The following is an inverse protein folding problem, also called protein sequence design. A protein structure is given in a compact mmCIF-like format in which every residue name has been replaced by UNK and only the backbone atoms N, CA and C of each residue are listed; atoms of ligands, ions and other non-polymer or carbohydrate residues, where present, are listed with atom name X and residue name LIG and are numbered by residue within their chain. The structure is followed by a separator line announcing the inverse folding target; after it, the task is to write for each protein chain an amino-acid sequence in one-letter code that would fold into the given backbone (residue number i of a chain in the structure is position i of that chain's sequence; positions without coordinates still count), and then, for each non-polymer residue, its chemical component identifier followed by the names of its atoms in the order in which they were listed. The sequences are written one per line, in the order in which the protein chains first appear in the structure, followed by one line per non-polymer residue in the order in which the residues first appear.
data_IF_765403984232
#
_entry.id   IF_765403984232
#
_cell.length_a   1.000
_cell.length_b   1.000
_cell.length_c   1.000
_cell.angle_alpha   90.00
_cell.angle_beta   90.00
_cell.angle_gamma   90.00
#
_symmetry.space_group_name_H-M   'P 1'
#
loop_
_entity.id
_entity.type
_entity.pdbx_description
1 polymer ?
#
# COMPACT_ATOMS: atom_id res chain seq x y z
N UNK A 1 -9.65 -25.09 11.67
CA UNK A 1 -9.04 -24.24 10.92
C UNK A 1 -9.78 -23.72 9.33
N UNK A 2 -10.54 -24.23 9.08
CA UNK A 2 -11.49 -23.83 7.74
C UNK A 2 -12.54 -22.97 7.97
N UNK A 3 -12.76 -23.48 9.08
CA UNK A 3 -14.72 -22.66 9.36
C UNK A 3 -14.22 -22.13 10.57
N UNK A 4 -12.87 -21.70 10.90
CA UNK A 4 -12.50 -20.55 11.70
C UNK A 4 -12.20 -19.45 10.56
N UNK A 5 -11.28 -19.81 9.81
CA UNK A 5 -10.59 -18.69 8.56
C UNK A 5 -12.33 -18.24 7.95
N UNK A 6 -13.28 -18.69 8.03
CA UNK A 6 -14.59 -18.13 6.92
C UNK A 6 -15.50 -17.83 8.41
N UNK A 7 -15.49 -17.81 9.36
CA UNK A 7 -15.91 -17.09 10.50
C UNK A 7 -15.52 -15.67 10.56
N UNK A 8 -13.71 -15.25 10.09
CA UNK A 8 -13.15 -14.30 10.27
C UNK A 8 -13.33 -13.51 9.21
N UNK A 9 -13.20 -14.30 8.07
CA UNK A 9 -13.57 -13.90 6.35
C UNK A 9 -14.97 -12.66 6.90
N UNK A 10 -15.85 -13.92 7.00
CA UNK A 10 -17.48 -13.32 7.22
C UNK A 10 -17.59 -11.94 8.30
N UNK A 11 -17.21 -12.32 9.30
CA UNK A 11 -17.01 -10.88 10.10
C UNK A 11 -16.06 -9.54 9.84
N UNK A 12 -14.82 -9.56 9.47
CA UNK A 12 -14.60 -8.48 8.34
C UNK A 12 -15.63 -8.00 7.52
N UNK A 13 -15.84 -8.55 6.16
CA UNK A 13 -16.94 -8.46 5.51
C UNK A 13 -17.73 -7.79 6.17
N UNK A 14 -18.87 -8.34 7.24
CA UNK A 14 -19.59 -7.30 7.57
C UNK A 14 -19.86 -6.40 8.04
N UNK A 15 -18.29 -5.71 8.92
CA UNK A 15 -17.78 -5.22 8.96
C UNK A 15 -17.50 -3.80 8.44
N UNK A 16 -16.84 -4.24 6.90
CA UNK A 16 -16.56 -3.62 6.03
C UNK A 16 -17.82 -3.25 5.42
N UNK A 17 -18.69 -3.89 4.94
CA UNK A 17 -19.71 -3.48 4.60
C UNK A 17 -20.87 -2.25 5.23
N UNK A 18 -20.95 -2.49 6.29
CA UNK A 18 -21.33 -1.94 7.43
C UNK A 18 -20.62 -0.16 7.53
N UNK A 19 -19.17 0.00 7.22
CA UNK A 19 -18.54 1.17 7.04
C UNK A 19 -19.07 1.64 6.19
N UNK A 20 -19.04 1.02 4.91
CA UNK A 20 -19.66 1.63 3.34
C UNK A 20 -20.98 2.38 3.61
N UNK A 21 -21.69 1.29 4.31
CA UNK A 21 -23.30 1.57 4.06
C UNK A 21 -23.61 3.50 5.33
N UNK A 22 -22.43 3.24 6.25
CA UNK A 22 -22.86 4.60 6.63
C UNK A 22 -22.07 5.84 6.14
N UNK A 23 -21.01 5.02 5.54
CA UNK A 23 -20.66 6.03 4.70
C UNK A 23 -21.47 6.58 3.26
N UNK A 24 -22.36 5.99 3.15
CA UNK A 24 -23.51 5.94 1.80
C UNK A 24 -22.66 5.58 0.64
N UNK A 25 -22.11 4.93 0.57
CA UNK A 25 -21.23 4.50 -0.39
C UNK A 25 -21.66 2.87 -1.19
N UNK A 26 -22.07 3.13 -2.20
CA UNK A 26 -22.68 1.22 -2.88
C UNK A 26 -21.26 1.10 -3.40
N UNK A 27 -21.00 -0.06 -2.65
CA UNK A 27 -20.03 -0.70 -3.08
C UNK A 27 -20.30 -2.54 -3.11
N UNK A 28 -19.85 -3.16 -3.60
CA UNK A 28 -19.57 -4.48 -3.41
C UNK A 28 -18.41 -5.08 -3.21
N UNK A 29 -18.10 -5.80 -1.77
CA UNK A 29 -17.08 -6.57 -1.42
C UNK A 29 -17.08 -7.51 -1.76
N UNK A 30 -16.12 -8.12 -2.27
CA UNK A 30 -15.22 -9.09 -2.92
C UNK A 30 -14.43 -10.19 -2.23
N UNK A 31 -14.51 -11.24 -1.46
CA UNK A 31 -13.49 -11.73 -0.85
C UNK A 31 -12.56 -12.35 -1.81
N UNK A 32 -11.34 -12.43 -1.90
CA UNK A 32 -10.21 -12.57 -2.91
C UNK A 32 -8.97 -13.71 -2.38
N UNK A 33 -9.35 -14.92 -2.75
CA UNK A 33 -8.66 -16.18 -2.45
C UNK A 33 -7.19 -16.44 -2.39
N UNK A 34 -6.54 -15.13 -3.14
CA UNK A 34 -5.13 -15.13 -3.55
C UNK A 34 -4.85 -13.50 -2.96
N UNK A 35 -4.33 -12.82 -1.64
CA UNK A 35 -3.63 -11.82 -1.83
C UNK A 35 -2.71 -11.97 -2.55
N UNK A 36 -2.43 -10.99 -3.34
CA UNK A 36 -0.60 -10.80 -3.55
C UNK A 36 0.02 -9.68 -1.81
N UNK A 37 1.21 -11.01 -1.75
CA UNK A 37 2.08 -10.62 -0.80
C UNK A 37 1.94 -8.62 -0.44
N UNK A 38 1.23 -8.83 1.07
CA UNK A 38 1.17 -6.95 1.51
C UNK A 38 2.33 -6.77 1.50
N UNK A 39 3.04 -6.26 0.17
CA UNK A 39 4.91 -6.04 0.84
C UNK A 39 4.88 -4.82 1.33
N UNK A 40 3.45 -4.24 2.47
CA UNK A 40 3.60 -3.10 3.15
C UNK A 40 3.81 -3.60 4.75
N UNK A 41 5.16 -2.95 4.85
CA UNK A 41 5.51 -3.72 6.18
C UNK A 41 4.79 -2.33 6.91
N UNK A 42 3.44 -2.45 7.58
CA UNK A 42 3.13 -1.62 8.41
C UNK A 42 4.13 -1.57 9.49
N UNK A 43 4.98 -0.31 9.51
CA UNK A 43 5.55 -0.43 10.84
C UNK A 43 4.76 -0.61 12.10
N UNK A 44 3.86 -0.46 12.11
CA UNK A 44 3.16 -0.64 13.48
C UNK A 44 2.38 -1.75 13.62
N UNK A 45 2.69 -2.78 12.94
CA UNK A 45 2.02 -4.15 13.34
C UNK A 45 2.37 -4.33 14.94
N UNK A 46 1.72 -4.47 15.71
CA UNK A 46 2.03 -4.71 17.35
C UNK A 46 2.86 -6.34 17.15
N UNK A 47 3.98 -5.91 17.68
CA UNK A 47 5.17 -7.42 17.99
C UNK A 47 4.47 -9.16 18.33
N UNK A 48 3.71 -8.96 17.59
CA UNK A 48 2.80 -10.51 17.57
C UNK A 48 3.87 -11.44 17.22
N UNK A 49 4.41 -12.44 17.96
CA UNK A 49 5.31 -13.48 16.85
C UNK A 49 5.19 -14.23 15.69
N UNK A 50 6.02 -13.76 14.89
CA UNK A 50 5.98 -14.08 13.57
C UNK A 50 6.24 -14.82 12.88
N UNK A 51 5.52 -16.52 13.91
CA UNK A 51 5.75 -17.62 13.69
C UNK A 51 4.41 -18.76 13.19
N UNK A 52 3.13 -17.80 13.30
CA UNK A 52 2.43 -18.30 12.81
C UNK A 52 1.86 -17.94 11.33
N UNK A 53 1.88 -19.07 10.69
CA UNK A 53 1.09 -18.66 8.98
C UNK A 53 -0.28 -18.24 9.26
N UNK A 54 -0.63 -17.22 9.65
CA UNK A 54 -1.90 -16.53 9.92
C UNK A 54 -2.01 -16.27 8.40
N UNK A 55 -3.23 -16.80 7.75
CA UNK A 55 -3.77 -16.93 6.22
C UNK A 55 -4.25 -15.17 6.21
N UNK A 56 -3.62 -14.60 5.44
CA UNK A 56 -4.23 -13.14 5.10
C UNK A 56 -5.46 -13.24 4.34
N UNK A 57 -6.25 -12.46 5.03
CA UNK A 57 -7.95 -12.08 4.57
C UNK A 57 -7.77 -10.75 3.83
N UNK A 58 -7.98 -11.17 2.34
CA UNK A 58 -8.09 -10.22 1.14
C UNK A 58 -9.84 -9.80 0.68
N UNK A 59 -9.93 -8.44 0.45
CA UNK A 59 -11.11 -8.10 0.34
C UNK A 59 -10.45 -6.80 -1.39
N UNK A 60 -11.53 -6.83 -2.19
CA UNK A 60 -11.48 -6.39 -3.36
C UNK A 60 -13.17 -5.37 -3.36
N UNK A 61 -12.76 -4.32 -3.37
CA UNK A 61 -13.89 -3.53 -3.19
C UNK A 61 -14.84 -3.12 -4.60
N UNK A 62 -15.61 -3.06 -4.88
CA UNK A 62 -15.55 -3.32 -6.74
C UNK A 62 -17.00 -1.79 -6.41
N UNK A 63 -17.33 -0.92 -6.98
CA UNK A 63 -18.55 -0.06 -7.24
C UNK A 63 -17.59 1.31 -8.23
N UNK A 64 -19.03 1.95 -8.46
CA UNK A 64 -18.77 3.40 -9.07
C UNK A 64 -18.34 4.37 -8.27
N UNK A 65 -17.44 5.03 -8.96
CA UNK A 65 -16.95 6.22 -8.04
C UNK A 65 -16.37 6.18 -6.83
N UNK A 66 -15.37 4.97 -6.50
CA UNK A 66 -14.81 4.70 -5.59
C UNK A 66 -13.51 5.61 -4.82
N UNK A 67 -13.24 6.60 -5.39
CA UNK A 67 -12.05 7.33 -5.91
C UNK A 67 -11.63 8.22 -4.47
N UNK A 68 -13.19 8.27 -3.59
CA UNK A 68 -13.51 8.83 -2.38
C UNK A 68 -12.56 7.94 -1.30
N UNK A 69 -13.04 6.38 -1.68
CA UNK A 69 -12.19 5.44 -0.50
C UNK A 69 -10.79 5.43 -0.62
N UNK A 70 -10.02 5.77 -2.15
CA UNK A 70 -8.78 5.63 -2.21
C UNK A 70 -8.35 6.95 -1.77
N UNK A 71 -8.29 7.89 -1.66
CA UNK A 71 -8.31 9.51 -1.54
C UNK A 71 -6.97 9.55 -1.63
N UNK A 72 -5.84 10.66 -1.55
CA UNK A 72 -4.93 11.07 -2.32
C UNK A 72 -3.57 9.89 -2.31
N UNK A 73 -3.13 9.42 -2.95
CA UNK A 73 -1.88 8.76 -2.81
C UNK A 73 -2.58 7.87 -2.09
N UNK A 74 -3.71 6.82 -1.98
CA UNK A 74 -4.29 5.45 -1.34
C UNK A 74 -4.07 5.72 0.85
N UNK A 75 -4.27 7.13 0.81
CA UNK A 75 -4.11 7.78 2.12
C UNK A 75 -5.76 7.20 3.02
N UNK A 76 -6.75 7.35 2.44
CA UNK A 76 -7.95 6.84 2.31
C UNK A 76 -8.22 5.47 2.96
N UNK A 77 -7.75 4.57 1.92
CA UNK A 77 -7.93 3.66 1.90
C UNK A 77 -6.65 2.65 2.54
N UNK A 78 -5.57 3.41 3.29
CA UNK A 78 -4.50 2.62 4.50
C UNK A 78 -5.38 3.23 5.65
N UNK A 79 -6.17 4.12 5.66
CA UNK A 79 -6.95 4.36 6.91
C UNK A 79 -7.73 3.62 7.32
N UNK A 80 -8.59 3.37 6.24
CA UNK A 80 -9.92 2.32 6.37
C UNK A 80 -9.44 1.00 6.40
N UNK A 81 -8.04 0.43 5.89
CA UNK A 81 -7.80 -0.77 6.32
C UNK A 81 -7.40 -0.87 7.33
N UNK A 82 -6.95 0.03 8.43
CA UNK A 82 -6.49 0.27 9.53
C UNK A 82 -7.38 -0.02 10.37
N UNK A 83 -8.71 0.86 10.23
CA UNK A 83 -9.98 0.50 11.01
C UNK A 83 -10.59 -0.07 11.10
N UNK A 84 -10.21 -0.84 10.01
CA UNK A 84 -11.33 -2.79 9.85
C UNK A 84 -10.65 -3.85 10.44
N UNK A 85 -9.41 -3.77 10.92
CA UNK A 85 -8.52 -4.07 11.17
C UNK A 85 -8.86 -4.23 12.49
N UNK A 86 -8.76 -3.06 13.07
CA UNK A 86 -8.96 -2.19 14.59
C UNK A 86 -10.36 -2.97 15.12
N UNK A 87 -11.60 -2.78 14.05
CA UNK A 87 -12.59 -3.38 14.98
C UNK A 87 -12.67 -5.01 14.51
N UNK A 88 -12.35 -5.64 13.83
CA UNK A 88 -12.42 -7.19 13.53
C UNK A 88 -11.51 -7.64 14.96
N UNK A 89 -10.30 -7.03 14.50
CA UNK A 89 -9.70 -7.79 15.71
C UNK A 89 -10.31 -7.35 17.20
N UNK A 90 -10.85 -6.28 17.56
CA UNK A 90 -11.48 -6.21 18.69
C UNK A 90 -12.67 -7.33 18.93
N UNK A 91 -13.38 -7.38 17.79
CA UNK A 91 -14.48 -8.37 17.86
C UNK A 91 -14.44 -10.18 17.44
N UNK A 92 -12.68 -10.23 16.85
CA UNK A 92 -12.52 -11.50 17.19
C UNK A 92 -11.72 -12.06 17.67
N UNK A 93 -11.25 -11.14 18.90
CA UNK A 93 -10.35 -11.25 19.99
C UNK A 93 -8.97 -11.78 19.63
N UNK A 94 -8.61 -11.58 18.14
CA UNK A 94 -7.45 -12.17 17.69
C UNK A 94 -7.12 -10.89 16.33
N UNK A 95 -5.85 -10.73 16.46
CA UNK A 95 -5.03 -9.80 15.30
C UNK A 95 -4.92 -10.58 13.38
N UNK A 96 -5.81 -10.09 12.88
CA UNK A 96 -5.96 -10.95 11.89
C UNK A 96 -5.03 -9.64 10.70
N UNK A 97 -4.21 -9.81 9.94
CA UNK A 97 -3.96 -8.87 8.46
C UNK A 97 -4.92 -9.37 7.77
N UNK A 98 -5.61 -8.14 7.48
CA UNK A 98 -6.66 -7.93 6.86
C UNK A 98 -6.25 -7.01 5.78
N UNK A 99 -6.09 -6.94 4.18
CA UNK A 99 -5.93 -6.63 2.68
C UNK A 99 -6.94 -6.15 2.00
N UNK A 100 -6.93 -4.90 2.09
CA UNK A 100 -8.20 -3.73 1.32
C UNK A 100 -7.74 -3.66 -0.37
N UNK A 101 -8.25 -3.34 -1.16
CA UNK A 101 -7.77 -3.09 -2.48
C UNK A 101 -9.10 -2.69 -2.59
N UNK A 102 -9.07 -1.60 -3.63
CA UNK A 102 -10.14 -1.15 -4.55
C UNK A 102 -9.77 -1.30 -6.30
N UNK A 103 -10.73 -1.84 -6.76
CA UNK A 103 -10.78 -2.43 -8.31
C UNK A 103 -9.13 -2.52 -8.88
N UNK A 104 -8.01 -2.91 -7.61
CA UNK A 104 -6.60 -2.92 -8.30
C UNK A 104 -6.01 -1.93 -8.31
N UNK A 105 -6.24 -0.77 -7.61
CA UNK A 105 -5.58 0.07 -7.24
C UNK A 105 -4.47 0.22 -6.69
N UNK A 106 -3.93 -0.69 -5.88
CA UNK A 106 -2.87 -0.95 -5.36
C UNK A 106 -1.66 -1.16 -6.99
N UNK A 107 -2.03 -1.99 -7.40
CA UNK A 107 -1.22 -2.56 -8.31
C UNK A 107 -0.97 -1.49 -9.89
N UNK A 108 -2.40 -0.20 -9.91
CA UNK A 108 -2.21 0.48 -11.44
C UNK A 108 -1.08 1.74 -10.30
N UNK A 109 -1.24 2.00 -9.26
CA UNK A 109 -0.31 2.50 -8.32
C UNK A 109 0.81 2.48 -8.46
N UNK A 110 1.40 1.11 -7.92
CA UNK A 110 2.82 0.82 -7.98
C UNK A 110 3.46 1.01 -9.74
N UNK A 111 2.50 0.43 -10.60
CA UNK A 111 2.97 0.95 -12.02
C UNK A 111 3.09 1.77 -12.43
N UNK A 112 1.91 2.95 -11.66
CA UNK A 112 2.13 4.39 -11.97
C UNK A 112 3.82 4.98 -11.40
N UNK A 113 3.83 4.63 -10.20
CA UNK A 113 4.88 5.13 -9.73
C UNK A 113 6.38 4.40 -10.20
N UNK A 114 6.52 3.46 -10.67
CA UNK A 114 7.66 2.35 -11.30
C UNK A 114 7.97 3.54 -12.49
N UNK A 115 6.64 3.66 -13.29
CA UNK A 115 7.20 4.42 -14.61
C UNK A 115 7.56 5.81 -14.39
N UNK A 116 6.90 6.35 -13.22
CA UNK A 116 7.43 8.18 -12.99
C UNK A 116 8.77 7.67 -12.72
N UNK A 117 9.50 6.56 -11.91
CA UNK A 117 10.69 6.07 -11.13
C UNK A 117 11.49 6.73 -12.73
N UNK A 118 11.24 5.85 -13.76
CA UNK A 118 12.27 5.22 -14.61
C UNK A 118 12.02 6.77 -15.43
N UNK A 119 10.89 7.20 -15.85
CA UNK A 119 11.18 8.55 -16.41
C UNK A 119 12.10 9.68 -15.93
N UNK A 120 12.09 9.96 -14.93
CA UNK A 120 12.68 11.00 -13.78
C UNK A 120 13.99 10.29 -13.78
N UNK A 121 14.25 9.00 -13.87
CA UNK A 121 15.98 8.31 -13.95
C UNK A 121 16.41 8.79 -14.91
N UNK A 122 16.12 8.72 -16.39
CA UNK A 122 16.54 9.29 -17.80
C UNK A 122 16.93 10.45 -17.89
N UNK A 123 15.86 11.51 -16.86
CA UNK A 123 15.91 13.00 -17.02
C UNK A 123 17.52 13.30 -16.42
N UNK A 124 17.69 12.82 -15.02
CA UNK A 124 18.63 12.84 -14.48
C UNK A 124 19.89 12.96 -15.08
N UNK A 125 19.85 11.46 -15.77
CA UNK A 125 20.54 10.96 -16.43
C UNK A 125 21.59 12.22 -17.12
N UNK A 126 20.09 12.71 -18.25
CA UNK A 126 20.47 13.40 -19.41
C UNK A 126 20.89 14.89 -18.95
N UNK A 127 20.27 15.46 -17.90
CA UNK A 127 21.13 16.35 -16.90
C UNK A 127 21.86 16.11 -15.76
N UNK A 128 22.59 15.23 -15.73
CA UNK A 128 23.25 15.03 -14.65
C UNK A 128 23.34 16.17 -13.67
N UNK A 129 21.79 16.28 -13.21
CA UNK A 129 21.40 17.34 -11.47
C UNK A 129 20.38 16.29 -10.99
N UNK A 130 20.66 16.18 -9.60
CA UNK A 130 19.63 15.62 -8.73
C UNK A 130 18.13 16.24 -8.70
N UNK A 131 17.11 15.19 -8.88
CA UNK A 131 15.55 15.58 -9.48
C UNK A 131 15.02 14.92 -7.47
N UNK A 132 14.66 16.03 -6.82
CA UNK A 132 13.55 15.85 -6.00
C UNK A 132 12.10 15.28 -6.69
N UNK A 133 11.41 14.10 -6.08
CA UNK A 133 10.34 13.68 -6.42
C UNK A 133 9.37 14.51 -5.28
N UNK A 134 8.19 14.54 -5.38
CA UNK A 134 6.81 14.96 -4.68
C UNK A 134 7.01 14.08 -3.23
N UNK A 135 6.78 14.55 -1.86
CA UNK A 135 6.49 13.70 -1.32
C UNK A 135 5.79 12.59 -1.09
N UNK A 136 6.14 12.01 -0.32
CA UNK A 136 4.91 10.35 -0.45
C UNK A 136 5.58 9.14 0.92
N UNK A 137 4.38 8.67 1.21
CA UNK A 137 4.11 7.69 1.98
C UNK A 137 5.71 6.87 1.43
N UNK A 138 6.25 5.95 3.27
CA UNK A 138 6.85 4.94 3.20
C UNK A 138 7.08 3.93 2.42
N UNK A 139 6.30 3.13 1.93
CA UNK A 139 5.73 2.46 1.25
C UNK A 139 6.07 3.08 -0.30
N UNK A 140 5.48 4.34 -0.71
CA UNK A 140 5.73 4.53 -2.47
C UNK A 140 6.95 4.99 -2.57
N UNK A 141 7.82 5.38 -1.47
CA UNK A 141 9.63 5.57 -1.71
C UNK A 141 10.08 4.50 -1.68
N UNK A 142 9.51 3.02 -0.96
CA UNK A 142 10.29 2.13 -1.06
C UNK A 142 10.37 1.36 -2.73
N UNK A 143 8.93 1.40 -3.18
CA UNK A 143 9.16 1.16 -4.83
C UNK A 143 9.76 2.03 -5.68
N UNK A 144 9.87 3.28 -5.42
CA UNK A 144 10.85 4.18 -5.78
C UNK A 144 12.23 3.65 -5.96
N UNK A 145 12.69 3.54 -4.77
CA UNK A 145 14.33 2.82 -4.18
C UNK A 145 14.19 1.51 -4.95
N UNK A 146 13.34 0.20 -4.98
CA UNK A 146 13.72 -0.88 -5.88
C UNK A 146 13.34 -0.76 -7.15
N UNK A 147 12.34 0.10 -7.61
CA UNK A 147 12.47 0.12 -9.30
C UNK A 147 14.26 0.75 -9.82
N UNK A 148 14.78 1.45 -8.74
CA UNK A 148 16.09 1.99 -9.16
C UNK A 148 17.09 1.49 -8.57
N UNK A 149 17.13 0.51 -8.06
CA UNK A 149 18.11 0.21 -7.11
C UNK A 149 18.85 -0.57 -8.06
N UNK A 150 19.12 -0.93 -9.31
CA UNK A 150 20.40 -1.48 -9.91
C UNK A 150 20.15 -0.43 -11.46
N UNK A 151 19.73 0.46 -11.36
CA UNK A 151 19.62 1.53 -12.54
C UNK A 151 21.49 1.53 -12.79
N UNK A 152 22.40 2.09 -13.54
CA UNK A 152 23.42 1.98 -14.14
C UNK A 152 24.00 3.24 -13.94
N UNK A 153 23.22 4.57 -14.18
CA UNK A 153 23.40 5.74 -13.91
C UNK A 153 23.01 7.13 -13.08
N UNK A 154 22.30 6.20 -11.65
CA UNK A 154 21.26 6.76 -11.05
C UNK A 154 21.37 6.12 -9.60
N UNK A 155 21.33 6.46 -8.79
CA UNK A 155 20.99 6.27 -7.19
C UNK A 155 19.86 6.99 -6.51
N UNK A 156 19.62 6.62 -5.42
CA UNK A 156 18.50 7.07 -5.18
C UNK A 156 18.50 7.47 -3.70
N UNK A 157 17.98 8.59 -2.82
CA UNK A 157 18.19 8.36 -1.28
C UNK A 157 16.91 9.27 -0.81
N UNK A 158 16.41 8.59 0.30
CA UNK A 158 14.97 9.53 1.10
C UNK A 158 15.93 10.40 1.48
N UNK A 159 15.21 11.61 1.45
CA UNK A 159 15.73 13.06 2.29
C UNK A 159 14.37 13.96 2.66
N UNK A 160 14.00 14.68 3.82
CA UNK A 160 13.28 14.80 4.69
C UNK A 160 12.62 14.03 5.83
N UNK A 161 11.33 15.15 6.50
CA UNK A 161 10.79 14.28 7.91
C UNK A 161 9.68 14.27 7.38
N UNK A 162 8.74 13.28 7.80
CA UNK A 162 7.80 13.22 8.37
C UNK A 162 6.06 13.10 7.16
N UNK A 163 5.62 14.09 6.61
CA UNK A 163 5.08 13.90 5.36
C UNK A 163 5.53 15.02 4.12
N UNK A 164 6.81 15.89 4.60
CA UNK A 164 7.70 16.06 4.03
C UNK A 164 8.50 15.43 3.00
N UNK A 165 8.42 14.10 3.16
CA UNK A 165 9.92 12.98 3.56
C UNK A 165 9.34 12.49 1.49
N UNK A 166 10.64 12.84 0.92
CA UNK A 166 10.62 12.23 -0.63
C UNK A 166 11.80 11.55 -0.80
N UNK A 167 11.71 10.98 -2.14
CA UNK A 167 13.19 10.59 -2.60
C UNK A 167 13.78 11.63 -3.53
N UNK A 168 14.98 11.74 -3.72
CA UNK A 168 15.96 12.34 -4.79
C UNK A 168 16.23 11.06 -5.51
N UNK A 169 16.59 11.34 -6.71
CA UNK A 169 16.76 10.85 -7.77
C UNK A 169 18.25 11.14 -8.04
N UNK A 170 19.66 10.69 -7.98
CA UNK A 170 20.75 11.49 -8.10
C UNK A 170 22.16 10.42 -8.89
N UNK A 171 22.38 11.53 -9.60
CA UNK A 171 23.17 10.91 -11.03
C UNK A 171 24.85 10.38 -10.45
N UNK A 172 24.80 8.67 -10.50
CA UNK A 172 26.24 8.23 -10.66
C UNK A 172 27.01 9.31 -11.04
N UNK A 173 28.33 9.37 -10.05
CA UNK A 173 29.33 10.44 -10.49
C UNK A 173 30.07 8.85 -11.27
N UNK A 174 30.51 9.05 -12.35
CA UNK A 174 30.86 7.94 -12.97
C UNK A 174 32.63 8.52 -13.32
N UNK A 175 33.12 8.12 -12.14
CA UNK A 175 34.76 8.07 -11.98
C UNK A 175 35.54 7.76 -13.58
N UNK A 176 35.90 8.93 -13.96
CA UNK A 176 36.27 8.60 -15.33
C UNK A 176 37.93 8.51 -15.01
#
# INVERSE_FOLDING_TARGET
MATEKRKETEIARSVLEKLLDLMEIKANVVPVEEAPPDESPDEEAPLGNAADTTSVISFDVQGDDLGILIGRRGQTLASLQYIVRLIVGHQAQVWLPIVLDIEGYKKRHNESLQALAWRMAEQVKAQRMPFALEPMPAFDRRIVHLTLANHPDVTTQSSGEGESRRVVIIPKEQFR
#
